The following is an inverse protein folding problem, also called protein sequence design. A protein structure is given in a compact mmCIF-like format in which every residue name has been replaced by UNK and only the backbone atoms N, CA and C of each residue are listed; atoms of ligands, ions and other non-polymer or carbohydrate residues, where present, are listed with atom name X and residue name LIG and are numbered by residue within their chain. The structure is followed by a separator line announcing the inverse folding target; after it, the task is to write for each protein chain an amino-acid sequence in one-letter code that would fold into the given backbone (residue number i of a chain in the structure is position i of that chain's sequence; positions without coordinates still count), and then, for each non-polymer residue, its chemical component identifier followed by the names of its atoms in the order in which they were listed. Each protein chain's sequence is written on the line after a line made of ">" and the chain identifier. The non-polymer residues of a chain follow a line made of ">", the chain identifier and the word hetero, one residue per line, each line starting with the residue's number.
data_IF_318687354692
#
_entry.id   IF_318687354692
#
_cell.length_a   1.000
_cell.length_b   1.000
_cell.length_c   1.000
_cell.angle_alpha   90.00
_cell.angle_beta   90.00
_cell.angle_gamma   90.00
#
_symmetry.space_group_name_H-M   'P 1'
#
loop_
_entity.id
_entity.type
_entity.pdbx_description
1 polymer ?
#
# COMPACT_ATOMS: atom_id res chain seq x y z
N UNK A 1 -13.53 5.31 0.04
CA UNK A 1 -12.43 6.00 0.38
C UNK A 1 -11.98 6.58 -1.43
N UNK A 2 -12.36 8.27 -0.72
CA UNK A 2 -12.13 9.39 -2.21
C UNK A 2 -10.22 9.32 -2.27
N UNK A 3 -11.00 10.02 -3.51
CA UNK A 3 -9.07 10.33 -4.38
C UNK A 3 -8.34 11.34 -3.07
N UNK A 4 -8.72 12.29 -2.10
CA UNK A 4 -8.27 12.65 -1.19
C UNK A 4 -7.86 11.94 -0.01
N UNK A 5 -8.23 10.84 0.22
CA UNK A 5 -7.85 10.24 1.78
C UNK A 5 -7.11 8.94 0.94
N UNK A 6 -6.64 8.83 -0.30
CA UNK A 6 -5.78 7.98 -1.50
C UNK A 6 -4.68 9.07 -1.38
N UNK A 7 -4.47 10.30 -1.11
CA UNK A 7 -3.90 11.33 -1.81
C UNK A 7 -3.11 11.48 -0.02
N UNK A 8 -3.53 11.36 0.90
CA UNK A 8 -3.14 11.73 2.32
C UNK A 8 -2.14 10.56 2.54
N UNK A 9 -2.73 9.36 2.69
CA UNK A 9 -2.24 7.91 2.47
C UNK A 9 -0.94 8.30 2.39
N UNK A 10 -0.63 8.38 0.54
CA UNK A 10 0.70 8.92 -0.58
C UNK A 10 1.38 10.01 0.63
N UNK A 11 0.72 10.69 1.04
CA UNK A 11 1.47 11.66 1.75
C UNK A 11 2.53 11.28 3.32
N UNK A 12 1.55 10.25 3.68
CA UNK A 12 2.18 9.83 4.68
C UNK A 12 3.54 8.90 4.83
N UNK A 13 3.87 8.49 3.65
CA UNK A 13 5.28 7.80 3.25
C UNK A 13 6.36 8.66 2.52
N UNK A 14 6.80 9.01 3.63
CA UNK A 14 8.23 10.18 3.77
C UNK A 14 8.79 10.43 2.26
N UNK A 15 9.05 9.12 1.09
CA UNK A 15 9.69 9.17 0.04
C UNK A 15 9.09 10.00 -0.96
N UNK A 16 7.15 9.62 -0.61
CA UNK A 16 6.12 10.01 -1.42
C UNK A 16 5.42 10.93 -1.18
N UNK A 17 6.13 12.01 -0.42
CA UNK A 17 5.04 13.03 0.42
C UNK A 17 5.24 14.11 -0.70
N UNK A 18 5.97 14.21 -1.76
CA UNK A 18 6.49 15.07 -2.39
C UNK A 18 5.63 14.81 -3.95
N UNK A 19 5.00 13.59 -4.36
CA UNK A 19 4.09 12.98 -5.52
C UNK A 19 2.94 13.87 -5.58
N UNK A 20 3.27 14.51 -6.82
CA UNK A 20 1.81 15.51 -7.03
C UNK A 20 0.80 15.04 -8.15
N UNK A 21 1.90 13.69 -9.09
CA UNK A 21 1.28 12.86 -10.38
C UNK A 21 0.06 12.85 -9.85
N UNK A 22 -0.76 11.78 -11.11
CA UNK A 22 -2.12 11.35 -11.06
C UNK A 22 -1.33 9.67 -10.43
N UNK A 23 -3.54 9.54 -9.16
CA UNK A 23 -3.32 8.68 -8.81
C UNK A 23 -4.08 7.91 -9.44
N UNK A 24 -4.17 6.64 -9.70
CA UNK A 24 -4.90 5.92 -10.58
C UNK A 24 -5.42 4.93 -9.97
N UNK A 25 -6.91 4.62 -9.95
CA UNK A 25 -7.22 3.12 -9.06
C UNK A 25 -7.23 1.95 -9.79
N UNK A 26 -6.10 1.10 -9.17
CA UNK A 26 -6.89 -0.21 -9.52
C UNK A 26 -7.54 -0.98 -9.18
N UNK A 27 -7.53 -2.02 -9.06
CA UNK A 27 -8.51 -3.31 -8.72
C UNK A 27 -8.02 -3.72 -7.55
N UNK A 28 -8.86 -4.72 -7.07
CA UNK A 28 -8.56 -5.31 -5.08
C UNK A 28 -9.81 -5.14 -4.47
N UNK A 29 -9.80 -6.39 -4.15
CA UNK A 29 -11.18 -6.56 -3.23
C UNK A 29 -11.10 -6.23 -1.59
N UNK A 30 -9.54 -6.76 -1.11
CA UNK A 30 -9.23 -6.77 0.30
C UNK A 30 -8.33 -5.59 0.17
N UNK A 31 -8.13 -4.67 -0.77
CA UNK A 31 -7.17 -3.61 -0.60
C UNK A 31 -7.15 -2.48 -1.36
N UNK A 32 -7.56 -1.55 -1.39
CA UNK A 32 -7.66 -0.64 -2.28
C UNK A 32 -6.56 0.11 -2.72
N UNK A 33 -5.80 -0.58 -4.03
CA UNK A 33 -4.42 -0.18 -4.46
C UNK A 33 -4.84 0.86 -5.50
N UNK A 34 -3.57 1.56 -6.33
CA UNK A 34 -3.82 2.68 -6.88
C UNK A 34 -1.99 2.54 -7.88
N UNK A 35 -2.02 3.18 -8.73
CA UNK A 35 -1.05 3.59 -9.23
C UNK A 35 -0.58 5.03 -9.08
N UNK A 36 0.85 5.04 -8.63
CA UNK A 36 1.45 6.62 -8.61
C UNK A 36 2.50 6.61 -9.10
N UNK A 37 2.83 6.47 -10.38
CA UNK A 37 3.66 6.89 -11.15
C UNK A 37 3.94 5.35 -11.28
N UNK A 38 5.52 4.88 -11.35
CA UNK A 38 6.28 3.66 -11.18
C UNK A 38 5.74 2.79 -9.94
N UNK A 39 5.27 3.31 -8.78
CA UNK A 39 4.83 2.26 -7.90
C UNK A 39 3.40 2.29 -7.78
N UNK A 40 3.19 1.19 -6.65
CA UNK A 40 1.56 1.31 -6.55
C UNK A 40 1.68 0.79 -4.77
N UNK A 41 0.98 2.16 -4.80
CA UNK A 41 0.28 2.42 -3.33
C UNK A 41 -1.40 1.40 -2.52
N UNK A 42 -1.17 0.67 -1.57
CA UNK A 42 -1.77 -0.23 -1.27
C UNK A 42 -2.41 0.19 0.13
N UNK A 43 -3.23 0.58 0.17
CA UNK A 43 -3.95 0.77 1.76
C UNK A 43 -5.51 -0.47 1.89
N UNK A 44 -5.15 -0.37 3.08
CA UNK A 44 -6.34 -1.71 3.49
C UNK A 44 -7.93 -1.20 3.35
N UNK A 45 -8.27 -2.23 2.68
CA UNK A 45 -10.06 -2.11 2.87
C UNK A 45 -10.71 -2.04 4.35
N UNK A 46 -11.58 -1.41 4.37
CA UNK A 46 -12.48 -0.96 6.10
C UNK A 46 -12.74 -2.50 5.98
N UNK A 47 -13.08 -2.51 7.25
CA UNK A 47 -13.04 -3.74 7.50
C UNK A 47 -12.80 -5.10 7.33
N UNK A 48 -11.56 -5.14 7.02
CA UNK A 48 -10.49 -5.69 7.07
C UNK A 48 -9.09 -6.62 8.15
N UNK A 49 -9.64 -5.59 9.28
CA UNK A 49 -8.57 -5.68 10.22
C UNK A 49 -8.54 -6.87 11.30
N UNK A 50 -10.09 -7.50 11.15
CA UNK A 50 -10.64 -8.82 11.34
C UNK A 50 -9.86 -9.92 11.30
N UNK A 51 -9.64 -10.40 9.56
CA UNK A 51 -9.06 -11.42 9.62
C UNK A 51 -7.78 -11.23 8.85
N UNK A 52 -7.01 -9.74 8.40
CA UNK A 52 -6.00 -9.79 7.68
C UNK A 52 -5.39 -8.80 8.75
N UNK A 53 -3.88 -9.64 9.47
CA UNK A 53 -3.52 -9.17 9.96
C UNK A 53 -1.63 -8.30 9.38
N UNK A 54 -1.97 -7.30 9.48
CA UNK A 54 -1.09 -6.47 8.50
C UNK A 54 0.65 -6.41 8.92
N UNK A 55 1.06 -7.05 10.60
CA UNK A 55 1.93 -7.34 10.51
C UNK A 55 2.71 -8.60 9.72
N UNK A 56 2.00 -9.66 9.70
CA UNK A 56 2.18 -10.77 8.70
C UNK A 56 2.36 -10.58 7.41
N UNK A 57 1.21 -9.68 6.94
CA UNK A 57 1.28 -9.18 5.40
C UNK A 57 2.79 -8.37 4.87
N UNK A 58 3.35 -7.85 5.85
CA UNK A 58 4.28 -6.84 5.98
C UNK A 58 5.32 -7.94 6.02
N UNK A 59 5.58 -8.95 6.46
CA UNK A 59 7.08 -9.75 7.14
C UNK A 59 6.72 -10.80 5.38
N UNK A 60 5.30 -11.19 5.00
CA UNK A 60 5.11 -12.14 3.85
C UNK A 60 5.84 -11.42 2.77
N UNK A 61 5.06 -9.69 2.03
CA UNK A 61 5.74 -9.11 1.56
C UNK A 61 6.85 -9.19 1.21
N UNK A 62 7.56 -9.01 2.11
CA UNK A 62 9.07 -8.63 2.53
C UNK A 62 9.70 -9.87 1.75
N UNK A 63 9.68 -11.16 2.28
CA UNK A 63 10.71 -12.14 2.38
C UNK A 63 9.57 -12.97 0.87
N UNK A 64 9.11 -12.64 0.58
CA UNK A 64 8.33 -12.89 -1.34
C UNK A 64 9.01 -12.14 -2.16
N UNK A 65 9.58 -10.83 -1.58
CA UNK A 65 10.29 -9.63 -2.70
C UNK A 65 11.61 -10.52 -2.68
N UNK A 66 12.28 -10.77 -1.50
CA UNK A 66 13.77 -11.04 -1.24
C UNK A 66 13.50 -12.59 -1.77
N UNK A 67 12.56 -13.42 -1.76
CA UNK A 67 12.89 -14.85 -2.88
C UNK A 67 12.67 -14.36 -4.18
N UNK A 68 12.20 -13.10 -4.65
CA UNK A 68 12.25 -13.12 -6.38
C UNK A 68 10.56 -12.95 -6.37
N UNK A 69 9.92 -13.49 -6.02
CA UNK A 69 8.89 -14.18 -5.97
C UNK A 69 7.86 -12.68 -6.37
N UNK A 70 7.72 -11.82 -5.44
CA UNK A 70 6.76 -10.42 -5.29
C UNK A 70 8.07 -9.06 -5.94
N UNK A 71 7.16 -8.00 -6.35
CA UNK A 71 7.90 -6.89 -6.47
C UNK A 71 8.32 -6.47 -4.89
N UNK A 72 9.38 -5.50 -5.26
CA UNK A 72 10.16 -4.96 -4.03
C UNK A 72 9.04 -4.12 -3.33
N UNK A 73 9.13 -4.15 -2.03
CA UNK A 73 8.42 -3.59 -1.25
C UNK A 73 9.17 -1.97 -0.63
N UNK A 74 9.32 -1.39 -1.02
CA UNK A 74 9.31 0.11 -0.69
C UNK A 74 8.72 0.60 0.76
N UNK A 75 8.14 0.21 0.69
CA UNK A 75 7.34 0.48 2.34
C UNK A 75 6.30 -0.13 2.77
N UNK A 76 6.44 -0.04 3.82
CA UNK A 76 5.32 -0.87 4.87
C UNK A 76 4.95 -0.47 6.02
N UNK A 77 4.24 -0.17 6.99
CA UNK A 77 3.82 0.05 8.38
C UNK A 77 3.04 -0.91 8.65
N UNK A 78 3.30 -2.29 9.34
CA UNK A 78 2.84 -3.32 10.07
C UNK A 78 1.37 -2.83 10.85
N UNK A 79 1.36 -1.44 11.47
CA UNK A 79 0.70 -1.04 12.66
C UNK A 79 -0.79 -0.50 11.27
N UNK A 80 -0.32 0.49 10.43
CA UNK A 80 -1.98 0.67 9.85
C UNK A 80 -2.37 -0.18 8.50
N UNK A 81 -1.38 -1.02 8.04
CA UNK A 81 -1.25 -2.00 6.88
C UNK A 81 -0.94 -1.12 5.72
N UNK A 82 -0.81 -0.10 5.88
CA UNK A 82 -0.27 1.06 4.90
C UNK A 82 1.29 0.98 3.76
N UNK A 83 0.91 0.48 2.43
CA UNK A 83 2.15 0.04 1.55
C UNK A 83 2.43 0.63 0.60
#
# INVERSE_FOLDING_TARGET
>A
MTMEEARAALAAIPALARYKGPLERLGGLTNRVYKAGEVCLRIPGKGTEEYINRANEAVAAREAAKAGVSPEVLFADPASGLM
#
